data_IF_578616131889
#
_entry.id   IF_578616131889
#
_cell.length_a   1.000
_cell.length_b   1.000
_cell.length_c   1.000
_cell.angle_alpha   90.00
_cell.angle_beta   90.00
_cell.angle_gamma   90.00
#
_symmetry.space_group_name_H-M   'P 1'
#
loop_
_entity.id
_entity.type
_entity.pdbx_description
1 polymer ?
#
# COMPACT_ATOMS: atom_id res chain seq x y z
N UNK A 1 3.32 68.68 16.16
CA UNK A 1 2.70 67.87 16.99
C UNK A 1 3.15 66.81 15.64
N UNK A 2 3.54 66.59 14.60
CA UNK A 2 3.55 65.36 13.92
C UNK A 2 4.75 64.51 14.33
N UNK A 3 5.90 65.15 15.11
CA UNK A 3 6.97 64.42 15.30
C UNK A 3 6.46 63.70 16.73
N UNK A 4 5.69 63.78 17.66
CA UNK A 4 4.89 63.56 18.96
C UNK A 4 4.53 62.06 18.36
N UNK A 5 3.76 62.05 16.96
CA UNK A 5 2.59 60.79 16.96
C UNK A 5 3.67 60.22 16.11
N UNK A 6 5.11 60.71 15.31
CA UNK A 6 5.79 59.72 14.63
C UNK A 6 6.59 58.78 16.26
N UNK A 7 7.36 59.55 17.30
CA UNK A 7 7.71 58.82 17.83
C UNK A 7 6.63 57.83 18.65
N UNK A 8 5.58 58.25 19.62
CA UNK A 8 4.32 57.41 20.02
C UNK A 8 4.27 56.35 18.91
N UNK A 9 4.38 56.13 17.84
CA UNK A 9 3.99 55.10 17.03
C UNK A 9 5.52 53.94 16.96
N UNK A 10 6.33 54.23 16.79
CA UNK A 10 8.00 53.52 17.36
C UNK A 10 7.72 53.07 18.18
N UNK A 11 7.11 53.96 19.12
CA UNK A 11 7.16 53.12 20.57
C UNK A 11 6.20 52.36 20.69
N UNK A 12 5.14 52.13 20.36
CA UNK A 12 3.90 51.06 19.95
C UNK A 12 4.69 50.17 19.54
N UNK A 13 5.48 50.22 17.99
CA UNK A 13 5.37 48.91 17.43
C UNK A 13 6.87 48.27 17.83
N UNK A 14 7.58 48.91 18.53
CA UNK A 14 8.86 48.21 19.72
C UNK A 14 8.21 47.10 20.59
N UNK A 15 7.22 47.88 21.44
CA UNK A 15 6.73 47.33 22.49
C UNK A 15 5.92 45.96 22.19
N UNK A 16 5.29 45.92 20.99
CA UNK A 16 4.34 45.17 20.47
C UNK A 16 5.77 43.73 20.01
N UNK A 17 6.97 44.10 19.33
CA UNK A 17 8.10 43.38 18.81
C UNK A 17 8.07 41.93 19.15
N UNK A 18 8.18 42.21 20.52
CA UNK A 18 8.49 40.95 21.52
C UNK A 18 7.14 40.10 21.58
N UNK A 19 6.02 40.08 21.34
CA UNK A 19 4.70 39.91 21.43
C UNK A 19 4.82 39.12 20.12
N UNK A 20 4.91 40.06 19.19
CA UNK A 20 4.38 39.04 17.20
C UNK A 20 5.37 38.23 17.31
N UNK A 21 7.03 38.32 17.47
CA UNK A 21 7.86 37.11 17.68
C UNK A 21 7.81 35.92 18.16
N UNK A 22 7.20 36.28 19.55
CA UNK A 22 6.91 34.68 20.46
C UNK A 22 5.64 34.23 19.50
N UNK A 23 4.29 34.95 18.89
CA UNK A 23 3.69 34.53 18.43
C UNK A 23 3.80 34.22 17.02
N UNK A 24 5.02 34.25 16.51
CA UNK A 24 5.00 33.80 14.90
C UNK A 24 6.13 32.75 15.33
N UNK A 25 7.05 32.89 16.13
CA UNK A 25 7.63 31.27 16.78
C UNK A 25 6.73 30.28 17.12
N UNK A 26 5.46 30.59 17.91
CA UNK A 26 5.20 29.16 18.36
C UNK A 26 3.38 29.09 16.78
N UNK A 27 3.87 29.83 15.83
CA UNK A 27 3.24 29.39 14.80
C UNK A 27 3.80 28.48 14.09
N UNK A 28 5.08 28.90 13.62
CA UNK A 28 6.36 28.33 13.28
C UNK A 28 6.37 26.52 13.85
N UNK A 29 6.49 26.76 15.51
CA UNK A 29 6.46 25.60 16.23
C UNK A 29 5.31 24.60 15.68
N UNK A 30 4.39 25.03 15.77
CA UNK A 30 3.07 24.06 15.24
C UNK A 30 3.26 23.60 14.05
N UNK A 31 3.39 24.57 12.96
CA UNK A 31 3.71 23.58 11.28
C UNK A 31 4.61 23.02 11.52
N UNK A 32 5.65 23.02 12.18
CA UNK A 32 6.77 21.75 12.10
C UNK A 32 6.14 20.73 12.74
N UNK A 33 5.48 20.66 13.93
CA UNK A 33 5.03 19.51 14.63
C UNK A 33 3.88 18.93 13.79
N UNK A 34 2.90 20.27 12.86
CA UNK A 34 1.91 19.55 11.91
C UNK A 34 2.77 18.73 11.23
N UNK A 35 3.91 19.30 10.48
CA UNK A 35 3.92 18.40 8.91
C UNK A 35 5.30 17.42 9.79
N UNK A 36 5.93 17.19 11.22
CA UNK A 36 6.68 16.08 11.45
C UNK A 36 5.40 15.14 11.85
N UNK A 37 4.24 15.63 12.55
CA UNK A 37 3.09 14.12 12.95
C UNK A 37 2.69 13.89 11.05
N UNK A 38 2.64 14.51 10.20
CA UNK A 38 2.09 13.55 8.61
C UNK A 38 3.05 13.45 7.97
N UNK A 39 4.50 13.45 8.52
CA UNK A 39 5.77 12.69 7.77
C UNK A 39 5.54 11.30 8.28
N UNK A 40 5.56 11.42 9.80
CA UNK A 40 4.82 10.03 10.71
C UNK A 40 4.02 9.11 9.92
N UNK A 41 2.78 9.92 10.32
CA UNK A 41 1.76 9.17 9.32
C UNK A 41 1.96 8.42 8.15
N UNK A 42 2.65 9.44 7.22
CA UNK A 42 3.13 8.94 5.54
C UNK A 42 3.77 7.47 5.81
N UNK A 43 4.97 7.92 6.48
CA UNK A 43 6.61 6.92 6.71
C UNK A 43 5.78 5.35 7.54
N UNK A 44 5.08 5.67 8.45
CA UNK A 44 5.04 4.67 9.35
C UNK A 44 3.50 3.88 9.20
N UNK A 45 2.89 4.46 9.05
CA UNK A 45 0.87 4.13 8.34
C UNK A 45 0.90 3.84 7.41
N UNK A 46 0.54 4.95 6.63
CA UNK A 46 0.38 4.64 4.98
C UNK A 46 0.96 5.37 4.12
N UNK A 47 0.64 4.70 2.61
CA UNK A 47 1.79 4.68 1.61
C UNK A 47 0.77 4.95 0.38
N UNK A 48 0.28 6.34 -0.43
CA UNK A 48 -0.12 6.68 -1.68
C UNK A 48 0.79 5.85 -2.78
N UNK A 49 0.28 4.82 -3.24
CA UNK A 49 1.34 3.53 -4.30
C UNK A 49 0.12 3.89 -5.50
N UNK A 50 1.05 4.40 -6.89
CA UNK A 50 0.34 4.18 -8.09
C UNK A 50 0.65 2.52 -8.66
N UNK A 51 -0.43 1.65 -8.74
CA UNK A 51 -0.85 0.82 -9.84
C UNK A 51 0.03 0.69 -11.49
N UNK A 52 0.88 0.16 -11.37
CA UNK A 52 1.60 -0.01 -12.90
C UNK A 52 1.50 -1.35 -13.62
N UNK A 53 0.77 -1.23 -14.70
CA UNK A 53 0.62 -2.12 -15.31
C UNK A 53 -1.08 -2.75 -15.21
N UNK A 54 -0.81 -3.90 -16.02
CA UNK A 54 -2.59 -4.74 -15.89
C UNK A 54 -2.84 -5.48 -14.99
N UNK A 55 -1.64 -6.58 -14.40
CA UNK A 55 -1.75 -7.79 -13.37
C UNK A 55 -2.85 -7.90 -12.91
N UNK A 56 -3.28 -6.77 -12.31
CA UNK A 56 -4.25 -6.57 -10.99
C UNK A 56 -5.58 -6.76 -11.59
N UNK A 57 -5.91 -6.54 -13.32
CA UNK A 57 -7.14 -6.17 -14.28
C UNK A 57 -7.97 -7.44 -13.70
N UNK A 58 -9.43 -7.58 -13.38
CA UNK A 58 -9.95 -5.67 -13.19
C UNK A 58 -10.22 -5.58 -12.07
N UNK A 59 -9.56 -5.90 -10.93
CA UNK A 59 -9.53 -5.76 -9.44
C UNK A 59 -8.84 -3.90 -9.35
N UNK A 60 -7.45 -3.88 -9.87
CA UNK A 60 -7.20 -2.57 -10.04
C UNK A 60 -6.32 -2.40 -11.39
N UNK A 61 -6.91 -1.18 -11.85
CA UNK A 61 -6.57 -0.73 -13.17
C UNK A 61 -5.32 0.12 -13.29
N UNK A 62 -4.19 -0.12 -14.32
CA UNK A 62 -3.38 1.02 -14.61
C UNK A 62 -3.72 2.34 -14.06
N UNK A 63 -3.17 2.91 -13.88
CA UNK A 63 -2.52 4.07 -13.52
C UNK A 63 -3.58 4.37 -11.91
N UNK A 64 -4.05 4.18 -11.72
CA UNK A 64 -4.98 4.19 -10.04
C UNK A 64 -3.85 4.38 -8.93
N UNK A 65 -4.55 5.57 -8.19
CA UNK A 65 -3.59 5.41 -7.16
C UNK A 65 -4.15 4.78 -5.82
N UNK A 66 -3.98 3.57 -5.07
CA UNK A 66 -3.97 3.59 -4.15
C UNK A 66 -3.21 3.45 -2.91
N UNK A 67 -4.50 3.84 -1.42
CA UNK A 67 -4.32 3.86 0.08
C UNK A 67 -3.51 2.41 0.24
N UNK A 68 -2.48 2.24 0.66
CA UNK A 68 -1.51 0.83 1.49
C UNK A 68 -1.28 1.32 3.03
N UNK A 69 -1.63 0.40 3.82
CA UNK A 69 -1.59 0.59 5.09
C UNK A 69 -0.61 -0.77 5.45
N UNK A 70 0.37 0.07 6.20
CA UNK A 70 1.85 -0.73 6.39
C UNK A 70 1.26 -1.89 8.26
N UNK A 71 0.31 -1.45 8.93
CA UNK A 71 0.18 -1.36 10.15
C UNK A 71 -0.35 -2.83 10.41
N UNK A 72 -1.19 -3.52 9.68
CA UNK A 72 -1.59 -4.62 9.73
C UNK A 72 -1.26 -5.86 10.24
N UNK A 73 0.40 -5.98 9.15
CA UNK A 73 1.11 -6.77 9.36
C UNK A 73 2.21 -6.35 10.51
N UNK A 74 2.50 -5.38 11.08
CA UNK A 74 3.18 -5.25 11.92
C UNK A 74 2.54 -6.61 13.30
N UNK A 75 1.12 -6.54 13.77
CA UNK A 75 0.36 -7.40 13.93
C UNK A 75 -0.18 -8.68 13.89
N UNK A 76 -0.46 -8.81 12.66
CA UNK A 76 -1.57 -9.31 11.82
C UNK A 76 -0.68 -10.20 11.02
N UNK A 77 -1.21 -12.12 10.62
CA UNK A 77 -0.44 -12.42 9.94
C UNK A 77 -1.55 -12.18 8.22
N UNK A 78 -0.75 -12.07 6.92
CA UNK A 78 -1.28 -11.91 6.11
C UNK A 78 -2.68 -13.34 5.90
N UNK A 79 -3.64 -12.90 5.20
CA UNK A 79 -4.79 -13.47 5.03
C UNK A 79 -4.97 -14.22 3.40
N UNK A 80 -5.74 -14.75 2.96
CA UNK A 80 -6.40 -15.39 1.79
C UNK A 80 -7.60 -14.27 1.01
N UNK A 81 -7.09 -13.51 0.33
CA UNK A 81 -7.68 -12.40 -0.67
C UNK A 81 -7.06 -11.11 -0.32
N UNK A 82 -6.04 -11.28 0.74
CA UNK A 82 -5.76 -9.94 1.24
C UNK A 82 -4.81 -9.05 -0.56
N UNK A 83 -5.08 -8.40 -0.68
CA UNK A 83 -3.98 -7.52 -1.53
C UNK A 83 -2.91 -6.57 -0.88
N UNK A 84 -1.50 -7.27 -1.60
CA UNK A 84 -0.57 -6.59 -0.76
C UNK A 84 0.16 -5.96 -1.54
N UNK A 85 0.86 -4.96 -1.22
CA UNK A 85 2.09 -4.83 -2.10
C UNK A 85 3.54 -5.76 -1.03
N UNK A 86 4.16 -6.07 -2.70
CA UNK A 86 5.49 -7.19 -2.00
C UNK A 86 6.65 -6.26 -2.93
N UNK A 87 7.80 -7.11 -2.83
CA UNK A 87 8.66 -6.89 -3.61
C UNK A 87 8.87 -8.86 -3.84
N UNK A 88 9.80 -8.93 -5.14
CA UNK A 88 10.02 -9.97 -5.15
C UNK A 88 11.33 -10.11 -4.74
N UNK A 89 11.86 -11.82 -4.55
CA UNK A 89 13.70 -12.20 -4.17
C UNK A 89 14.15 -11.54 -5.03
N UNK A 90 15.14 -10.62 -5.06
CA UNK A 90 16.34 -10.21 -5.69
C UNK A 90 15.42 -8.96 -6.68
N UNK A 91 14.66 -8.48 -6.66
CA UNK A 91 14.19 -7.46 -7.11
C UNK A 91 14.28 -5.48 -6.09
N UNK A 92 14.06 -5.39 -6.40
CA UNK A 92 13.86 -3.78 -6.61
C UNK A 92 12.26 -2.70 -6.33
N UNK A 93 11.42 -3.57 -7.83
CA UNK A 93 10.02 -3.15 -7.64
C UNK A 93 9.77 -3.47 -7.06
N UNK A 94 8.96 -2.81 -6.99
CA UNK A 94 7.36 -2.74 -5.98
C UNK A 94 6.32 -3.63 -6.55
N UNK A 95 5.72 -4.44 -6.40
CA UNK A 95 4.70 -4.90 -7.25
C UNK A 95 2.99 -5.29 -6.47
N UNK A 96 2.03 -5.29 -6.74
CA UNK A 96 1.01 -5.66 -6.07
C UNK A 96 0.33 -6.94 -6.62
N UNK A 97 -0.23 -7.90 -5.98
CA UNK A 97 -0.56 -9.09 -5.74
C UNK A 97 -1.57 -9.40 -5.04
N UNK A 98 -2.55 -10.89 -4.92
CA UNK A 98 -3.48 -11.23 -4.03
C UNK A 98 -2.53 -12.15 -3.58
N UNK A 99 -2.93 -12.66 -2.32
CA UNK A 99 -2.39 -13.89 -1.52
C UNK A 99 -3.39 -14.53 -1.83
N UNK A 100 -3.33 -16.09 -2.24
CA UNK A 100 -3.87 -16.72 -2.79
C UNK A 100 -3.20 -18.17 -1.50
N UNK A 101 -2.27 -18.62 -1.04
CA UNK A 101 -2.05 -18.96 -0.04
C UNK A 101 -1.34 -19.06 0.99
N UNK A 102 -1.07 -19.24 2.33
CA UNK A 102 -0.45 -18.83 3.52
C UNK A 102 0.30 -19.89 3.94
N UNK A 103 1.38 -19.86 4.99
CA UNK A 103 1.93 -20.80 5.65
C UNK A 103 1.04 -21.74 6.52
N UNK A 104 1.47 -23.03 5.55
CA UNK A 104 1.11 -24.39 5.75
C UNK A 104 -0.04 -24.78 4.64
N UNK A 105 -0.21 -24.23 3.90
CA UNK A 105 -1.13 -24.51 2.97
C UNK A 105 -0.84 -25.24 1.77
N UNK A 106 -1.36 -26.05 1.28
CA UNK A 106 -0.85 -26.54 -0.15
C UNK A 106 -2.06 -26.17 -1.30
N UNK A 107 -0.88 -26.05 -2.56
CA UNK A 107 -1.11 -25.32 -3.69
C UNK A 107 -0.82 -26.02 -4.70
N UNK A 108 -1.50 -26.01 -5.44
CA UNK A 108 -1.33 -26.26 -7.06
C UNK A 108 -1.93 -26.14 -8.13
N UNK A 109 -1.86 -26.12 -9.00
CA UNK A 109 -2.22 -25.73 -10.35
C UNK A 109 -2.56 -26.79 -11.49
N UNK A 110 -3.65 -27.16 -11.96
CA UNK A 110 -3.87 -28.02 -13.14
C UNK A 110 -5.58 -27.41 -13.76
N UNK A 111 -5.27 -28.51 -14.80
CA UNK A 111 -6.47 -28.17 -15.83
C UNK A 111 -7.10 -26.86 -15.75
N UNK A 112 -6.17 -25.46 -16.07
CA UNK A 112 -6.49 -24.17 -15.57
C UNK A 112 -6.82 -23.54 -14.66
N UNK A 113 -6.86 -24.10 -13.41
CA UNK A 113 -7.60 -23.51 -11.90
C UNK A 113 -6.65 -24.39 -11.09
N UNK A 114 -6.66 -23.60 -9.77
CA UNK A 114 -6.06 -23.28 -8.51
C UNK A 114 -6.51 -24.00 -7.81
N UNK A 115 -5.90 -24.96 -6.92
CA UNK A 115 -6.76 -25.91 -5.96
C UNK A 115 -5.76 -25.62 -4.84
N UNK A 116 -6.51 -25.23 -3.58
CA UNK A 116 -5.87 -24.89 -2.24
C UNK A 116 -6.94 -25.95 -1.72
N UNK A 117 -5.39 -26.40 -0.65
CA UNK A 117 -6.06 -27.85 0.31
C UNK A 117 -6.47 -28.83 -0.20
N UNK A 118 -6.33 -29.09 -1.71
CA UNK A 118 -7.39 -30.34 -2.42
C UNK A 118 -8.07 -29.78 -2.85
N UNK A 119 -8.90 -28.71 -2.67
CA UNK A 119 -10.00 -28.17 -2.91
C UNK A 119 -9.72 -27.23 -4.51
N UNK A 120 -10.96 -27.05 -4.90
CA UNK A 120 -10.79 -26.03 -6.13
C UNK A 120 -10.98 -24.57 -5.38
N UNK A 121 -10.32 -23.81 -6.02
CA UNK A 121 -10.26 -22.02 -5.12
C UNK A 121 -11.48 -21.54 -5.86
N UNK A 122 -12.20 -21.03 -5.67
CA UNK A 122 -13.78 -20.04 -6.20
C UNK A 122 -13.32 -19.14 -5.93
N UNK A 123 -12.85 -18.47 -7.09
CA UNK A 123 -11.80 -17.21 -8.14
C UNK A 123 -12.79 -16.49 -8.23
N UNK A 124 -14.58 -16.73 -8.55
CA UNK A 124 -15.46 -16.35 -9.41
C UNK A 124 -15.94 -14.45 -8.81
N UNK A 125 -15.40 -14.25 -7.92
CA UNK A 125 -15.46 -13.12 -7.31
C UNK A 125 -14.14 -11.84 -8.29
N UNK A 126 -13.29 -12.22 -8.41
CA UNK A 126 -12.38 -11.07 -9.04
C UNK A 126 -11.61 -11.90 -10.02
N UNK A 127 -11.68 -13.21 -10.41
CA UNK A 127 -11.38 -14.07 -11.77
C UNK A 127 -12.73 -15.37 -12.21
N UNK A 128 -12.50 -15.50 -13.55
CA UNK A 128 -13.41 -16.59 -14.31
C UNK A 128 -13.10 -17.06 -15.19
N UNK A 129 -11.58 -16.89 -15.69
CA UNK A 129 -11.50 -17.35 -16.85
C UNK A 129 -10.86 -19.03 -16.53
N UNK A 130 -9.98 -19.00 -17.12
CA UNK A 130 -8.74 -20.20 -17.31
C UNK A 130 -7.56 -19.58 -17.47
N UNK A 131 -6.46 -20.46 -16.57
CA UNK A 131 -5.22 -20.14 -16.72
C UNK A 131 -4.44 -20.75 -17.27
N UNK A 132 -3.54 -19.99 -18.42
CA UNK A 132 -3.15 -20.33 -19.74
C UNK A 132 -1.46 -21.06 -19.32
N UNK A 133 -1.04 -21.99 -19.78
CA UNK A 133 0.25 -22.63 -19.78
C UNK A 133 0.58 -22.32 -18.36
N UNK A 134 0.35 -22.65 -17.01
CA UNK A 134 0.98 -22.87 -15.87
C UNK A 134 0.23 -24.21 -15.51
N UNK A 135 1.05 -24.89 -15.17
CA UNK A 135 0.97 -26.21 -14.70
C UNK A 135 1.97 -26.33 -13.55
N UNK A 136 1.27 -26.49 -12.48
CA UNK A 136 2.27 -26.42 -10.90
C UNK A 136 2.16 -27.55 -10.20
N UNK A 137 2.70 -28.86 -10.10
CA UNK A 137 3.09 -29.60 -8.97
C UNK A 137 2.19 -29.33 -7.66
N UNK A 138 1.37 -30.22 -6.57
CA UNK A 138 1.12 -29.21 -5.14
C UNK A 138 2.31 -29.22 -4.40
N UNK A 139 2.22 -28.35 -4.13
CA UNK A 139 3.26 -27.65 -2.91
C UNK A 139 3.01 -26.81 -2.00
N UNK A 140 3.86 -27.24 -0.72
CA UNK A 140 3.04 -26.47 0.64
C UNK A 140 3.91 -25.19 0.72
N UNK A 141 3.08 -24.10 1.32
CA UNK A 141 3.78 -22.96 1.61
C UNK A 141 4.43 -23.19 2.51
N UNK A 142 6.30 -22.43 2.34
CA UNK A 142 6.56 -22.76 3.33
C UNK A 142 6.27 -21.61 4.70
N UNK A 143 6.96 -21.89 6.38
CA UNK A 143 6.26 -20.70 7.06
C UNK A 143 6.90 -19.65 6.76
N UNK A 144 6.14 -18.35 7.53
CA UNK A 144 6.61 -16.87 6.90
C UNK A 144 6.92 -16.21 5.86
N UNK A 145 5.98 -17.32 4.60
CA UNK A 145 6.24 -17.23 3.15
C UNK A 145 4.59 -16.86 2.73
N UNK A 146 4.65 -16.38 1.43
CA UNK A 146 3.21 -16.56 0.90
C UNK A 146 3.04 -16.73 -0.62
N UNK A 147 1.91 -17.47 -1.09
CA UNK A 147 1.72 -17.60 -2.35
C UNK A 147 0.72 -16.51 -3.16
N UNK A 148 1.30 -15.60 -3.98
CA UNK A 148 0.71 -14.44 -4.43
C UNK A 148 0.65 -14.53 -6.23
N UNK A 149 -0.65 -13.81 -6.37
CA UNK A 149 -1.02 -13.88 -7.88
C UNK A 149 -1.36 -12.77 -8.60
N UNK A 150 -1.52 -12.37 -9.61
CA UNK A 150 -2.38 -11.48 -9.87
C UNK A 150 -3.60 -11.91 -10.17
N UNK A 151 -4.63 -10.67 -10.44
CA UNK A 151 -5.78 -11.16 -11.10
C UNK A 151 -5.52 -11.08 -12.44
N UNK A 152 -5.23 -10.88 -12.81
CA UNK A 152 -5.01 -11.27 -14.29
C UNK A 152 -4.18 -12.50 -14.77
N UNK A 153 -4.76 -13.50 -14.57
CA UNK A 153 -3.78 -14.44 -15.27
C UNK A 153 -3.04 -14.99 -15.92
N UNK A 154 -3.28 -14.79 -16.86
CA UNK A 154 -2.61 -14.85 -18.26
C UNK A 154 -1.93 -13.66 -18.51
N UNK A 155 -1.59 -12.35 -18.06
CA UNK A 155 -0.70 -11.18 -18.06
C UNK A 155 -0.37 -10.50 -17.05
N UNK A 156 0.17 -11.94 -15.82
CA UNK A 156 0.86 -11.67 -14.29
C UNK A 156 2.13 -12.20 -14.32
N UNK A 157 3.05 -11.35 -14.09
CA UNK A 157 4.23 -12.50 -13.41
C UNK A 157 4.45 -12.25 -12.18
N UNK A 158 4.28 -13.48 -10.87
CA UNK A 158 4.09 -13.59 -10.05
C UNK A 158 4.15 -15.00 -9.27
N UNK A 159 3.97 -15.29 -7.80
CA UNK A 159 5.06 -16.49 -7.55
C UNK A 159 4.76 -18.12 -8.20
N UNK A 160 4.27 -18.28 -9.19
CA UNK A 160 3.61 -19.02 -10.04
C UNK A 160 5.03 -19.15 -11.51
N UNK A 161 6.13 -17.86 -11.31
CA UNK A 161 7.17 -17.91 -12.21
C UNK A 161 8.42 -17.70 -11.11
N UNK A 162 7.95 -17.05 -9.31
CA UNK A 162 9.35 -16.64 -8.93
C UNK A 162 8.97 -17.45 -7.56
N UNK A 163 7.92 -17.73 -7.46
CA UNK A 163 8.61 -18.74 -6.29
C UNK A 163 7.47 -17.93 -4.67
N UNK A 164 7.93 -18.56 -3.88
CA UNK A 164 7.23 -18.19 -2.39
C UNK A 164 7.51 -16.50 -1.85
N UNK A 165 6.84 -15.35 -1.59
CA UNK A 165 7.43 -14.47 -0.89
C UNK A 165 7.41 -14.14 0.64
N UNK A 166 8.57 -14.17 0.91
CA UNK A 166 8.75 -13.85 2.28
C UNK A 166 8.15 -12.66 2.75
N UNK A 167 7.47 -12.72 4.19
CA UNK A 167 6.59 -11.70 4.96
C UNK A 167 7.98 -10.52 4.73
N UNK A 168 8.79 -10.45 5.37
CA UNK A 168 10.02 -9.58 5.26
C UNK A 168 9.58 -8.80 3.71
N UNK A 169 9.34 -9.38 2.42
CA UNK A 169 8.89 -8.85 1.79
C UNK A 169 8.05 -7.60 1.22
N UNK A 170 7.15 -8.06 2.19
CA UNK A 170 5.14 -7.68 2.70
C UNK A 170 6.04 -5.94 2.61
N UNK A 171 5.01 -4.86 2.28
CA UNK A 171 5.48 -3.30 2.09
C UNK A 171 3.82 -3.03 3.22
N UNK A 172 3.05 -3.63 2.88
CA UNK A 172 1.28 -3.42 3.18
C UNK A 172 0.25 -4.10 2.16
N UNK A 173 -0.72 -3.59 3.13
CA UNK A 173 -2.44 -4.19 2.60
C UNK A 173 -2.95 -2.99 1.85
N UNK A 174 -3.11 -3.10 0.64
CA UNK A 174 -3.85 -2.65 0.01
C UNK A 174 -5.53 -1.76 0.50
N UNK A 175 -5.76 -0.84 1.41
CA UNK A 175 -7.30 -1.00 1.87
C UNK A 175 -8.25 0.08 0.70
N UNK A 176 -7.89 0.42 -0.50
CA UNK A 176 -8.53 1.57 -0.91
C UNK A 176 -8.13 2.01 -2.19
N UNK A 177 -8.87 2.17 -3.52
CA UNK A 177 -8.38 2.64 -4.75
C UNK A 177 -8.85 4.35 -4.09
N UNK A 178 -7.78 5.56 -4.13
CA UNK A 178 -8.24 6.79 -4.49
C UNK A 178 -8.54 7.85 -5.45
N UNK A 179 -7.54 7.02 -6.35
CA UNK A 179 -7.79 8.28 -7.70
C UNK A 179 -8.13 6.89 -9.25
N UNK A 180 -8.34 7.88 -9.80
CA UNK A 180 -9.35 8.84 -9.95
C UNK A 180 -10.69 9.01 -9.20
N UNK A 181 -10.55 10.09 -8.42
CA UNK A 181 -11.82 10.12 -7.49
C UNK A 181 -13.20 9.64 -7.98
N UNK A 182 -13.43 9.55 -9.33
CA UNK A 182 -14.93 8.63 -9.91
C UNK A 182 -14.38 7.37 -9.43
N UNK A 183 -13.97 6.58 -9.77
CA UNK A 183 -13.82 5.71 -8.96
C UNK A 183 -12.61 4.87 -7.80
N UNK A 184 -13.15 6.26 -6.97
CA UNK A 184 -12.65 5.27 -5.37
C UNK A 184 -13.77 4.53 -5.03
N UNK A 185 -12.91 3.50 -4.47
CA UNK A 185 -13.59 2.54 -3.55
C UNK A 185 -13.02 1.81 -2.86
N UNK A 186 -13.29 1.01 -1.69
CA UNK A 186 -12.76 0.12 -0.50
C UNK A 186 -12.53 -1.36 -1.42
N UNK A 187 -11.32 -1.75 -1.38
CA UNK A 187 -10.71 -3.41 -1.70
C UNK A 187 -11.22 -4.65 -0.57
#
# INVERSE_FOLDING_TARGET
KLGKFRDAREELHKKDEPYRRAANSDFIIYLLTLMAVAICIRTFIFEPVQCIGDSMYPTLMNGEGMFTEKLTYAVCEPQHGDIIICRYPYHTEKCVKRVIAVPGDRISISDGAISLNGEKLDESAYWSGYIEDSEMPEVTVPERSLFVVGDNRNHSGDSRHVGFIPYCQVKGKVRAVMTPFSQARWI
#
